data_IF_990597638981
#
_entry.id   IF_990597638981
#
_cell.length_a   1.000
_cell.length_b   1.000
_cell.length_c   1.000
_cell.angle_alpha   90.00
_cell.angle_beta   90.00
_cell.angle_gamma   90.00
#
_symmetry.space_group_name_H-M   'P 1'
#
loop_
_entity.id
_entity.type
_entity.pdbx_description
1 polymer ?
#
# COMPACT_ATOMS: atom_id res chain seq x y z
N UNK A 1 -9.74 -9.63 -11.38
CA UNK A 1 -9.53 -9.06 -10.19
C UNK A 1 -9.56 -8.34 -9.77
N UNK A 2 -10.56 -7.56 -8.75
CA UNK A 2 -10.89 -6.50 -8.69
C UNK A 2 -9.62 -5.87 -7.61
N UNK A 3 -9.52 -4.45 -7.22
CA UNK A 3 -8.32 -3.73 -6.72
C UNK A 3 -8.47 -4.70 -5.38
N UNK A 4 -9.33 -4.57 -4.76
CA UNK A 4 -9.03 -5.38 -3.31
C UNK A 4 -9.13 -6.48 -3.09
N UNK A 5 -9.20 -7.20 -3.92
CA UNK A 5 -8.80 -8.65 -4.08
C UNK A 5 -7.12 -8.36 -4.49
N UNK A 6 -6.60 -8.09 -5.60
CA UNK A 6 -5.26 -7.74 -6.19
C UNK A 6 -4.37 -7.53 -4.69
N UNK A 7 -4.52 -6.31 -3.92
CA UNK A 7 -4.17 -6.37 -2.58
C UNK A 7 -3.50 -7.24 -2.21
N UNK A 8 -4.61 -8.04 -1.58
CA UNK A 8 -4.49 -9.11 -0.39
C UNK A 8 -3.89 -10.38 -1.38
N UNK A 9 -3.57 -10.71 -2.26
CA UNK A 9 -3.81 -12.10 -2.95
C UNK A 9 -2.36 -12.23 -3.70
N UNK A 10 -2.00 -10.68 -4.11
CA UNK A 10 -0.95 -10.54 -5.45
C UNK A 10 -0.18 -9.74 -4.82
N UNK A 11 0.10 -8.25 -4.01
CA UNK A 11 0.90 -7.43 -3.50
C UNK A 11 1.79 -8.44 -2.52
N UNK A 12 3.18 -8.26 -3.09
CA UNK A 12 4.01 -9.60 -2.26
C UNK A 12 3.78 -9.36 -0.72
N UNK A 13 4.03 -8.04 0.12
CA UNK A 13 3.82 -7.84 1.57
C UNK A 13 2.60 -8.61 2.66
N UNK A 14 1.62 -7.98 1.44
CA UNK A 14 0.17 -8.58 1.57
C UNK A 14 0.28 -10.04 1.66
N UNK A 15 0.55 -10.75 0.98
CA UNK A 15 0.38 -12.36 0.49
C UNK A 15 1.79 -12.68 1.57
N UNK A 16 2.70 -12.42 2.06
CA UNK A 16 3.39 -12.84 2.82
C UNK A 16 2.90 -12.72 4.44
N UNK A 17 2.24 -11.49 4.69
CA UNK A 17 0.98 -11.53 5.97
C UNK A 17 0.18 -12.43 6.16
N UNK A 18 -0.60 -12.65 4.82
CA UNK A 18 -1.65 -13.81 5.17
C UNK A 18 -0.40 -15.30 5.55
N UNK A 19 0.43 -15.32 4.79
CA UNK A 19 1.38 -16.73 4.32
C UNK A 19 1.52 -16.73 5.90
N UNK A 20 2.17 -15.68 6.62
CA UNK A 20 2.84 -15.56 7.57
C UNK A 20 1.39 -16.55 9.02
N UNK A 21 0.70 -15.39 8.67
CA UNK A 21 -0.77 -16.14 10.02
C UNK A 21 -0.86 -17.61 9.66
N UNK A 22 -1.18 -17.87 8.18
CA UNK A 22 -1.24 -19.33 7.83
C UNK A 22 -0.76 -20.41 7.92
N UNK A 23 0.61 -20.01 8.29
CA UNK A 23 1.91 -21.17 8.27
C UNK A 23 1.78 -21.19 10.20
N UNK A 24 1.80 -20.13 11.11
CA UNK A 24 1.79 -20.35 12.81
C UNK A 24 0.34 -20.98 12.85
N UNK A 25 -0.58 -20.70 11.79
CA UNK A 25 -1.49 -21.74 12.67
C UNK A 25 -1.29 -23.28 12.56
N UNK A 26 -1.33 -23.59 10.98
CA UNK A 26 -0.50 -24.67 10.89
C UNK A 26 0.31 -25.50 11.66
N UNK A 27 1.36 -23.99 12.49
CA UNK A 27 1.73 -25.21 13.27
C UNK A 27 1.59 -25.35 14.52
N UNK A 28 0.63 -24.91 15.02
CA UNK A 28 0.08 -25.04 16.04
C UNK A 28 -0.45 -23.94 17.30
N UNK A 29 0.04 -22.94 16.80
CA UNK A 29 -0.07 -21.28 17.68
C UNK A 29 -1.07 -20.81 17.34
N UNK A 30 -2.04 -19.91 18.05
CA UNK A 30 -2.43 -19.29 18.08
C UNK A 30 -2.27 -17.73 17.37
N UNK A 31 -3.14 -16.83 16.68
CA UNK A 31 -2.39 -15.66 16.33
C UNK A 31 -3.31 -14.59 17.28
N UNK A 32 -2.80 -13.78 17.12
CA UNK A 32 -3.34 -12.01 16.71
C UNK A 32 -2.80 -11.60 15.96
N UNK A 33 -3.46 -10.40 15.02
CA UNK A 33 -3.05 -9.62 14.12
C UNK A 33 -3.36 -8.21 14.22
N UNK A 34 -2.76 -6.95 14.21
CA UNK A 34 -3.37 -5.56 14.97
C UNK A 34 -3.42 -5.35 13.46
N UNK A 35 -4.74 -4.60 13.21
CA UNK A 35 -5.40 -3.70 12.34
C UNK A 35 -5.69 -2.07 12.62
N UNK A 36 -5.12 -1.35 11.54
CA UNK A 36 -5.55 0.22 11.83
C UNK A 36 -6.96 0.31 11.88
N UNK A 37 -7.59 1.59 12.36
CA UNK A 37 -8.93 2.15 12.26
C UNK A 37 -9.33 2.07 10.61
N UNK A 38 -8.58 2.62 10.10
CA UNK A 38 -8.63 2.48 8.30
C UNK A 38 -8.29 1.79 7.99
N UNK A 39 -7.80 0.09 7.86
CA UNK A 39 -7.72 -1.09 7.43
C UNK A 39 -8.46 -1.17 6.07
N UNK A 40 -7.83 -1.30 5.24
CA UNK A 40 -8.18 -1.17 3.72
C UNK A 40 -8.91 -2.74 3.78
N UNK A 41 -9.49 -2.28 3.04
CA UNK A 41 -10.75 -3.78 2.50
C UNK A 41 -10.59 -4.90 3.59
N UNK A 42 -11.25 -4.71 4.04
CA UNK A 42 -11.26 -5.81 5.76
C UNK A 42 -11.85 -6.78 5.48
N UNK A 43 -13.31 -6.98 4.95
CA UNK A 43 -13.82 -8.03 4.77
C UNK A 43 -13.15 -8.70 3.35
N UNK A 44 -12.34 -8.44 2.68
CA UNK A 44 -11.56 -9.08 1.88
C UNK A 44 -9.98 -9.74 2.32
N UNK A 45 -10.15 -9.25 3.46
CA UNK A 45 -8.73 -9.66 4.33
C UNK A 45 -9.55 -10.55 4.94
N UNK A 46 -10.50 -10.97 5.66
CA UNK A 46 -11.26 -11.77 6.34
C UNK A 46 -11.43 -13.23 5.81
N UNK A 47 -12.24 -12.89 4.15
CA UNK A 47 -12.55 -14.31 3.15
C UNK A 47 -11.44 -14.61 2.48
N UNK A 48 -10.49 -14.03 2.27
CA UNK A 48 -8.99 -14.59 2.33
C UNK A 48 -8.33 -15.61 3.12
N UNK A 49 -8.38 -14.99 4.53
CA UNK A 49 -7.99 -15.56 5.55
C UNK A 49 -8.94 -16.87 5.81
N UNK A 50 -10.40 -16.94 5.45
CA UNK A 50 -10.74 -18.26 5.57
C UNK A 50 -10.78 -19.22 4.76
N UNK A 51 -10.68 -18.55 3.53
CA UNK A 51 -10.51 -19.16 2.32
C UNK A 51 -9.33 -19.67 2.71
N UNK A 52 -8.12 -19.34 3.13
CA UNK A 52 -6.22 -19.88 2.69
C UNK A 52 -6.30 -20.88 3.88
N UNK A 53 -6.83 -20.71 5.22
CA UNK A 53 -6.61 -21.35 6.61
C UNK A 53 -8.11 -22.43 6.53
N UNK A 54 -8.89 -22.35 5.93
CA UNK A 54 -10.47 -22.92 6.89
C UNK A 54 -10.26 -23.88 5.11
N UNK A 55 -9.56 -23.86 4.13
CA UNK A 55 -9.97 -24.71 3.22
C UNK A 55 -9.33 -26.14 3.74
N UNK A 56 -10.90 -27.19 3.25
CA UNK A 56 -10.89 -28.77 4.08
C UNK A 56 -10.65 -28.33 5.92
N UNK A 57 -10.85 -27.70 6.13
CA UNK A 57 -11.33 -27.58 7.54
C UNK A 57 -13.14 -27.39 8.22
N UNK A 58 -13.72 -28.85 8.40
CA UNK A 58 -15.14 -28.36 8.80
C UNK A 58 -15.75 -27.56 9.79
N UNK A 59 -14.87 -27.24 10.59
CA UNK A 59 -14.94 -26.86 11.75
C UNK A 59 -14.39 -25.66 12.32
N UNK A 60 -14.95 -24.46 11.63
CA UNK A 60 -14.87 -23.18 11.07
C UNK A 60 -15.51 -21.75 12.34
N UNK A 61 -15.14 -21.41 12.97
CA UNK A 61 -16.47 -20.69 13.59
C UNK A 61 -15.73 -18.74 13.55
N UNK A 62 -16.57 -17.87 12.71
CA UNK A 62 -16.56 -16.82 13.26
C UNK A 62 -17.39 -16.58 14.25
N UNK A 63 -16.76 -15.40 15.07
CA UNK A 63 -17.50 -15.02 16.41
C UNK A 63 -17.22 -13.46 16.76
N UNK A 64 -18.21 -12.88 16.31
CA UNK A 64 -17.71 -11.13 16.67
C UNK A 64 -17.68 -10.61 18.18
N UNK A 65 -17.56 -9.56 18.49
CA UNK A 65 -17.65 -8.88 20.06
C UNK A 65 -18.80 -8.51 20.08
N UNK A 66 -20.12 -8.09 19.33
CA UNK A 66 -21.37 -7.83 19.25
C UNK A 66 -22.16 -9.74 19.71
N UNK A 67 -21.47 -10.73 19.55
CA UNK A 67 -21.69 -11.53 19.77
C UNK A 67 -21.88 -12.20 20.84
N UNK A 68 -20.95 -12.43 21.60
CA UNK A 68 -20.24 -12.56 22.97
C UNK A 68 -20.69 -11.12 23.66
N UNK A 69 -21.29 -10.10 23.72
CA UNK A 69 -21.89 -9.41 24.51
C UNK A 69 -21.06 -9.15 25.46
N UNK A 70 -21.52 -8.95 27.10
CA UNK A 70 -21.03 -9.15 28.54
C UNK A 70 -20.34 -10.47 28.99
N UNK A 71 -20.44 -11.69 28.29
CA UNK A 71 -19.97 -12.85 28.54
C UNK A 71 -18.62 -12.78 28.80
N UNK A 72 -17.58 -13.54 29.99
CA UNK A 72 -16.58 -13.93 29.42
C UNK A 72 -15.92 -14.83 28.31
N UNK A 73 -14.92 -15.29 27.93
CA UNK A 73 -14.29 -15.90 26.76
C UNK A 73 -14.87 -17.59 27.41
N UNK A 74 -14.82 -17.73 28.48
CA UNK A 74 -14.81 -19.34 29.15
C UNK A 74 -16.32 -19.66 29.09
N UNK A 75 -17.34 -18.56 29.36
CA UNK A 75 -19.17 -18.56 29.71
C UNK A 75 -18.92 -18.56 27.74
N UNK A 76 -18.96 -17.83 27.06
CA UNK A 76 -19.25 -18.06 26.05
C UNK A 76 -18.77 -19.35 24.97
N UNK A 77 -17.69 -20.13 25.46
CA UNK A 77 -17.61 -21.23 24.49
C UNK A 77 -18.43 -22.06 25.29
N UNK A 78 -18.36 -22.14 26.66
CA UNK A 78 -19.00 -23.54 27.36
C UNK A 78 -20.51 -23.63 26.91
N UNK A 79 -21.09 -22.37 26.76
CA UNK A 79 -22.72 -22.09 26.24
C UNK A 79 -22.53 -22.69 24.56
N UNK A 80 -21.40 -22.61 23.55
CA UNK A 80 -22.01 -22.65 22.46
C UNK A 80 -21.22 -23.93 21.66
N UNK A 81 -19.92 -24.11 22.21
CA UNK A 81 -19.35 -25.17 21.99
C UNK A 81 -19.42 -26.70 22.81
N UNK A 82 -19.91 -26.75 24.21
CA UNK A 82 -19.88 -27.64 25.14
C UNK A 82 -21.23 -27.95 25.21
N UNK A 83 -21.91 -29.33 25.22
CA UNK A 83 -23.04 -29.87 25.33
C UNK A 83 -23.63 -29.97 26.96
N UNK A 84 -24.86 -29.97 27.06
CA UNK A 84 -25.57 -29.38 28.02
C UNK A 84 -25.00 -30.57 29.28
N UNK A 85 -24.69 -32.15 28.55
CA UNK A 85 -24.80 -33.19 29.41
C UNK A 85 -22.73 -32.72 30.27
N UNK A 86 -22.11 -32.83 29.41
CA UNK A 86 -20.65 -32.15 29.68
C UNK A 86 -20.71 -30.81 30.84
N UNK A 87 -21.66 -29.94 30.53
CA UNK A 87 -21.58 -28.74 31.34
C UNK A 87 -22.03 -29.16 32.68
N UNK A 88 -22.87 -29.73 32.79
CA UNK A 88 -23.38 -30.38 34.29
C UNK A 88 -22.17 -31.00 35.08
N UNK A 89 -21.00 -31.06 34.70
CA UNK A 89 -19.81 -31.53 35.53
C UNK A 89 -19.05 -30.57 35.78
N UNK A 90 -18.97 -29.51 34.94
CA UNK A 90 -18.26 -27.70 35.43
C UNK A 90 -18.66 -27.58 36.86
N UNK A 91 -17.29 -27.18 37.33
CA UNK A 91 -17.32 -27.04 38.89
C UNK A 91 -16.45 -25.56 38.75
N UNK A 92 -16.68 -24.30 39.31
CA UNK A 92 -16.25 -22.92 39.29
C UNK A 92 -14.71 -22.94 40.08
N UNK A 93 -14.55 -24.27 40.88
CA UNK A 93 -13.28 -24.22 41.46
C UNK A 93 -12.21 -25.35 40.33
N UNK A 94 -12.56 -25.21 39.62
CA UNK A 94 -12.03 -26.02 38.21
C UNK A 94 -11.55 -24.88 37.26
N UNK A 95 -11.87 -24.09 37.06
CA UNK A 95 -11.77 -22.41 35.92
C UNK A 95 -12.34 -23.27 34.73
N UNK A 96 -12.17 -22.20 33.74
CA UNK A 96 -13.24 -22.86 32.29
C UNK A 96 -11.97 -23.44 31.46
N UNK A 97 -10.58 -22.63 31.45
CA UNK A 97 -10.03 -22.82 30.44
C UNK A 97 -9.01 -24.61 31.01
N UNK A 98 -9.20 -25.02 31.92
CA UNK A 98 -8.62 -26.25 32.57
C UNK A 98 -10.00 -27.50 32.49
N UNK A 99 -11.16 -26.77 32.29
CA UNK A 99 -12.07 -27.82 31.97
C UNK A 99 -12.18 -27.87 30.31
N UNK A 100 -12.40 -26.89 29.91
CA UNK A 100 -12.36 -27.21 28.27
C UNK A 100 -10.91 -28.06 27.72
N UNK A 101 -9.84 -27.78 28.44
CA UNK A 101 -8.64 -28.41 27.65
C UNK A 101 -8.36 -29.74 28.11
N UNK A 102 -9.31 -30.59 29.62
CA UNK A 102 -9.33 -31.71 30.11
C UNK A 102 -10.83 -32.39 29.21
N UNK A 103 -11.41 -31.82 28.81
CA UNK A 103 -12.50 -32.52 28.35
C UNK A 103 -13.03 -31.90 26.92
N UNK A 104 -11.54 -31.52 25.96
CA UNK A 104 -11.81 -31.02 24.68
C UNK A 104 -12.34 -32.24 23.53
N UNK A 105 -11.66 -33.29 23.49
CA UNK A 105 -12.19 -34.55 22.73
C UNK A 105 -13.60 -34.34 22.57
N UNK A 106 -13.95 -34.55 23.98
CA UNK A 106 -15.86 -34.75 23.98
C UNK A 106 -17.05 -33.24 23.92
N UNK A 107 -15.76 -32.04 22.83
CA UNK A 107 -16.70 -30.49 22.81
C UNK A 107 -16.68 -30.99 20.66
N UNK A 108 -17.01 -30.12 20.84
CA UNK A 108 -17.05 -29.56 19.32
C UNK A 108 -15.35 -28.56 19.13
N UNK A 109 -14.51 -27.85 20.09
CA UNK A 109 -13.50 -27.19 19.76
C UNK A 109 -12.29 -28.13 19.40
N UNK A 110 -12.21 -29.22 19.28
CA UNK A 110 -10.91 -30.68 19.53
C UNK A 110 -10.61 -29.94 17.47
N UNK A 111 -9.72 -29.58 17.13
CA UNK A 111 -8.96 -28.94 16.07
C UNK A 111 -9.96 -28.00 15.40
N UNK A 112 -10.72 -27.53 16.03
CA UNK A 112 -11.30 -26.35 15.36
C UNK A 112 -10.80 -25.06 15.26
N UNK A 113 -10.96 -23.86 14.42
CA UNK A 113 -10.36 -22.90 14.50
C UNK A 113 -11.76 -21.75 14.87
N UNK A 114 -11.37 -20.89 16.13
CA UNK A 114 -12.36 -19.72 16.44
C UNK A 114 -11.69 -18.18 15.90
N UNK A 115 -12.60 -17.63 15.33
CA UNK A 115 -12.06 -16.51 14.53
C UNK A 115 -12.52 -15.46 15.17
N UNK A 116 -12.61 -14.73 16.10
CA UNK A 116 -12.55 -13.55 16.60
C UNK A 116 -12.23 -11.84 15.75
N UNK A 117 -13.27 -11.71 15.91
CA UNK A 117 -13.36 -10.08 15.11
C UNK A 117 -14.11 -9.24 15.94
N UNK A 118 -13.94 -7.81 15.70
CA UNK A 118 -14.60 -6.90 15.82
C UNK A 118 -15.13 -6.95 17.46
N UNK A 119 -13.66 -7.12 18.06
CA UNK A 119 -13.58 -7.24 19.57
C UNK A 119 -13.87 -6.06 20.35
N UNK A 120 -14.34 -5.55 20.83
CA UNK A 120 -13.59 -3.82 21.81
C UNK A 120 -12.27 -4.42 23.10
N UNK A 121 -11.96 -3.21 23.42
CA UNK A 121 -10.76 -2.98 23.97
C UNK A 121 -10.84 -4.22 25.03
N UNK A 122 -11.64 -4.20 26.18
CA UNK A 122 -11.99 -5.46 27.28
C UNK A 122 -12.07 -6.95 26.64
N UNK A 123 -12.87 -6.82 25.88
CA UNK A 123 -13.06 -8.24 25.01
C UNK A 123 -11.74 -8.81 24.15
N UNK A 124 -10.93 -8.09 24.29
CA UNK A 124 -9.03 -8.62 22.99
C UNK A 124 -8.80 -9.11 24.54
N UNK A 125 -8.61 -8.03 25.41
CA UNK A 125 -8.00 -8.37 26.70
C UNK A 125 -8.52 -9.58 27.71
N UNK A 126 -9.43 -9.55 27.72
CA UNK A 126 -9.99 -10.73 28.19
C UNK A 126 -9.61 -12.20 27.29
N UNK A 127 -10.08 -12.26 25.96
CA UNK A 127 -9.87 -13.03 25.32
C UNK A 127 -7.94 -13.71 25.13
N UNK A 128 -7.46 -12.92 24.93
CA UNK A 128 -6.00 -12.97 24.71
C UNK A 128 -5.24 -13.93 25.72
N UNK A 129 -6.08 -13.07 27.21
CA UNK A 129 -5.44 -13.77 28.84
C UNK A 129 -6.02 -15.38 29.09
N UNK A 130 -7.45 -15.72 28.65
CA UNK A 130 -7.91 -16.72 28.47
C UNK A 130 -7.15 -17.80 27.49
N UNK A 131 -7.06 -17.19 25.83
CA UNK A 131 -5.88 -18.08 25.10
C UNK A 131 -4.41 -18.42 25.48
N UNK A 132 -4.03 -17.36 26.34
CA UNK A 132 -2.98 -17.65 26.77
C UNK A 132 -2.72 -18.87 27.94
N UNK A 133 -3.78 -18.99 29.16
CA UNK A 133 -3.71 -19.88 29.84
C UNK A 133 -4.50 -21.16 29.26
N UNK A 134 -5.28 -21.07 28.38
CA UNK A 134 -6.02 -22.00 28.24
C UNK A 134 -4.41 -22.64 27.22
N UNK A 135 -3.59 -21.95 26.40
CA UNK A 135 -2.53 -22.92 25.41
C UNK A 135 -1.71 -23.05 26.50
N UNK A 136 -1.19 -22.89 27.79
CA UNK A 136 -0.23 -23.05 28.75
C UNK A 136 -0.85 -24.15 29.45
N UNK A 137 -2.22 -24.87 29.16
CA UNK A 137 -2.79 -26.28 30.02
C UNK A 137 -3.12 -27.45 29.29
N UNK A 138 -2.69 -27.26 27.88
CA UNK A 138 -2.76 -28.06 26.96
C UNK A 138 -1.27 -28.77 26.53
N UNK A 139 -1.51 -30.00 26.80
CA UNK A 139 -0.21 -31.07 26.43
C UNK A 139 0.41 -30.70 24.71
N UNK A 140 -0.59 -31.15 23.85
CA UNK A 140 -0.52 -31.21 22.78
C UNK A 140 -0.37 -29.06 21.90
N UNK A 141 0.62 -29.19 21.22
CA UNK A 141 0.73 -27.91 20.22
C UNK A 141 -0.35 -27.93 18.89
N UNK A 142 -0.90 -29.42 18.61
CA UNK A 142 -1.31 -29.37 17.07
C UNK A 142 -3.01 -29.79 18.01
N UNK A 143 -3.06 -30.73 18.39
CA UNK A 143 -4.27 -31.31 18.87
C UNK A 143 -5.33 -30.77 19.52
N UNK A 144 -5.38 -28.99 19.46
CA UNK A 144 -6.32 -28.24 19.77
C UNK A 144 -6.90 -27.28 19.10
N UNK A 145 -8.07 -26.43 19.85
CA UNK A 145 -8.51 -25.02 19.10
C UNK A 145 -7.54 -24.39 18.48
N UNK A 146 -7.87 -23.97 18.02
CA UNK A 146 -6.65 -22.60 17.60
C UNK A 146 -7.54 -21.13 17.72
N UNK A 147 -6.65 -19.84 17.92
CA UNK A 147 -7.82 -18.90 17.79
C UNK A 147 -7.13 -17.92 16.97
N UNK A 148 -7.64 -17.22 16.11
CA UNK A 148 -7.35 -16.18 15.73
C UNK A 148 -7.95 -14.78 15.92
N UNK A 149 -7.09 -13.46 16.96
CA UNK A 149 -7.89 -12.56 16.77
C UNK A 149 -7.11 -11.61 15.84
N UNK A 150 -8.36 -10.50 15.48
CA UNK A 150 -8.29 -9.25 14.77
C UNK A 150 -8.18 -8.19 15.73
N UNK A 151 -7.55 -7.32 15.63
CA UNK A 151 -8.14 -6.39 16.55
C UNK A 151 -7.25 -4.83 16.05
N UNK A 152 -7.48 -3.75 16.91
CA UNK A 152 -7.41 -2.34 16.69
C UNK A 152 -6.39 -1.82 18.13
N UNK A 153 -6.83 -2.71 19.12
CA UNK A 153 -6.03 -2.72 20.66
C UNK A 153 -4.72 -2.86 20.49
N UNK A 154 -4.02 -2.21 21.27
CA UNK A 154 -2.58 -1.85 21.03
C UNK A 154 -2.06 -3.11 22.02
N UNK A 155 -1.56 -4.49 21.77
CA UNK A 155 -1.09 -5.12 22.92
C UNK A 155 0.31 -5.21 23.11
N UNK A 156 0.59 -6.13 24.20
CA UNK A 156 1.83 -6.73 24.43
C UNK A 156 2.62 -7.43 23.07
N UNK A 157 4.03 -6.94 23.34
CA UNK A 157 4.52 -8.17 22.43
C UNK A 157 4.62 -9.58 22.58
N UNK A 158 4.67 -10.14 23.07
CA UNK A 158 4.37 -11.29 23.68
C UNK A 158 3.37 -12.06 24.55
N UNK A 159 3.35 -13.15 23.76
CA UNK A 159 2.36 -13.63 24.75
C UNK A 159 2.53 -15.57 24.50
N UNK A 160 2.27 -16.90 25.64
CA UNK A 160 2.30 -17.82 25.22
C UNK A 160 1.57 -18.01 24.43
N UNK A 161 2.09 -19.66 23.62
CA UNK A 161 1.59 -19.98 22.75
C UNK A 161 0.76 -19.44 21.34
N UNK A 162 1.20 -17.80 21.04
CA UNK A 162 0.34 -16.93 20.42
C UNK A 162 1.32 -15.88 19.76
N UNK A 163 1.15 -15.96 18.42
CA UNK A 163 1.77 -14.84 17.59
C UNK A 163 1.00 -13.81 17.18
N UNK A 164 2.08 -12.51 17.45
CA UNK A 164 1.62 -11.30 17.64
C UNK A 164 2.01 -10.76 15.27
N UNK A 165 0.96 -10.53 14.86
CA UNK A 165 1.71 -9.96 13.63
C UNK A 165 0.88 -8.53 13.56
N UNK A 166 1.94 -7.42 13.44
CA UNK A 166 1.26 -6.09 13.56
C UNK A 166 1.21 -5.87 11.55
N UNK A 167 0.65 -5.01 11.06
CA UNK A 167 0.03 -5.13 9.49
C UNK A 167 1.04 -4.10 9.51
N UNK A 168 1.76 -3.07 9.86
CA UNK A 168 2.11 -2.42 9.85
C UNK A 168 4.07 -2.47 9.83
N UNK A 169 4.31 -3.90 10.06
CA UNK A 169 5.48 -4.46 9.88
C UNK A 169 5.35 -5.39 8.71
N UNK A 170 4.79 -4.95 7.59
CA UNK A 170 4.44 -5.65 6.41
C UNK A 170 3.76 -4.65 5.51
N UNK A 171 2.78 -3.94 5.82
CA UNK A 171 2.76 -3.21 4.20
C UNK A 171 3.10 -1.75 5.11
N UNK A 172 3.72 -0.91 3.71
CA UNK A 172 4.20 0.12 3.34
C UNK A 172 3.29 0.48 2.50
N UNK A 173 4.41 2.21 2.27
CA UNK A 173 4.23 2.89 0.66
C UNK A 173 4.22 2.08 -0.82
N UNK A 174 5.65 1.31 -0.35
CA UNK A 174 6.10 0.54 -1.43
C UNK A 174 5.09 -0.52 -2.13
N UNK A 175 4.16 -0.98 -1.59
CA UNK A 175 3.07 -1.95 -1.88
C UNK A 175 1.80 -1.44 -2.18
N UNK A 176 1.95 0.04 -1.70
CA UNK A 176 0.86 0.88 -2.70
C UNK A 176 1.45 1.25 -4.00
N UNK A 177 2.35 1.68 -4.45
CA UNK A 177 3.07 1.94 -5.39
C UNK A 177 2.64 0.23 -6.79
N UNK A 178 3.30 -1.26 -5.81
CA UNK A 178 3.02 -2.44 -6.53
C UNK A 178 1.25 -2.18 -7.39
N UNK A 179 0.62 -1.71 -6.59
CA UNK A 179 -0.88 -2.00 -6.34
C UNK A 179 -1.58 -1.17 -7.68
N UNK A 180 -0.82 -0.34 -7.62
CA UNK A 180 -1.07 0.96 -8.88
C UNK A 180 -0.56 0.67 -10.34
N UNK A 181 0.86 -0.26 -10.16
CA UNK A 181 1.74 -0.19 -11.26
C UNK A 181 0.90 -1.38 -11.77
N UNK A 182 0.29 -2.58 -10.90
CA UNK A 182 -0.78 -3.40 -11.21
C UNK A 182 -1.62 -3.11 -12.30
N UNK A 183 -2.44 -2.40 -11.21
CA UNK A 183 -3.85 -1.65 -11.83
C UNK A 183 -4.15 -1.08 -13.00
N UNK A 184 -2.74 -0.17 -13.32
CA UNK A 184 -2.77 0.68 -14.37
C UNK A 184 -2.07 -0.48 -15.71
N UNK A 185 -1.39 -1.43 -15.50
CA UNK A 185 -0.85 -2.13 -16.50
C UNK A 185 -1.91 -2.49 -17.84
N UNK A 186 -3.60 -2.66 -17.27
CA UNK A 186 -4.22 -3.09 -18.74
C UNK A 186 -4.36 -2.03 -19.18
N UNK A 187 -4.40 -0.24 -18.80
CA UNK A 187 -4.76 0.52 -19.47
C UNK A 187 -4.02 0.89 -20.68
N UNK A 188 -4.89 1.49 -22.12
CA UNK A 188 -4.21 1.86 -23.31
C UNK A 188 -3.18 3.22 -23.05
N UNK A 189 -3.09 3.23 -21.96
CA UNK A 189 -2.08 4.68 -22.19
C UNK A 189 -0.68 4.89 -22.43
N UNK A 190 0.17 5.47 -22.43
CA UNK A 190 1.47 5.55 -23.31
C UNK A 190 2.61 5.17 -21.50
N UNK A 191 3.36 4.11 -21.58
CA UNK A 191 4.55 3.82 -20.61
C UNK A 191 4.71 5.16 -19.83
N UNK A 192 5.01 6.04 -20.14
CA UNK A 192 5.11 7.13 -19.40
C UNK A 192 4.25 8.24 -18.70
N UNK A 193 3.31 7.96 -19.10
CA UNK A 193 1.88 8.51 -18.13
C UNK A 193 1.66 7.05 -17.15
N UNK A 194 1.84 5.81 -17.40
CA UNK A 194 1.25 4.80 -17.02
C UNK A 194 2.34 5.00 -15.41
N UNK A 195 3.41 5.02 -15.34
CA UNK A 195 4.60 5.41 -14.83
C UNK A 195 3.77 7.17 -13.50
N UNK A 196 3.55 8.22 -14.57
CA UNK A 196 3.17 9.34 -13.77
C UNK A 196 1.72 9.23 -12.94
N UNK A 197 1.05 8.31 -13.37
CA UNK A 197 -0.38 8.10 -12.95
C UNK A 197 -0.01 7.06 -11.19
N UNK A 198 1.33 6.49 -11.91
CA UNK A 198 1.33 5.32 -10.75
C UNK A 198 2.00 6.17 -9.16
N UNK A 199 2.94 6.93 -9.81
CA UNK A 199 3.64 8.01 -8.97
C UNK A 199 2.94 9.09 -8.29
N UNK A 200 1.71 9.67 -8.79
CA UNK A 200 0.49 10.98 -8.68
C UNK A 200 -0.09 9.85 -7.57
N UNK A 201 -0.76 8.76 -8.19
CA UNK A 201 -1.61 8.11 -6.97
C UNK A 201 -0.93 7.51 -5.65
N UNK A 202 0.33 6.90 -5.83
CA UNK A 202 0.75 6.58 -4.88
C UNK A 202 0.93 8.03 -3.55
N UNK A 203 1.77 9.13 -4.24
CA UNK A 203 2.03 10.33 -3.19
C UNK A 203 0.53 10.84 -2.85
N UNK A 204 -0.17 11.11 -3.76
CA UNK A 204 -1.33 11.55 -3.41
C UNK A 204 -2.28 11.14 -2.44
N UNK A 205 -1.94 9.53 -2.29
CA UNK A 205 -2.99 8.57 -1.54
C UNK A 205 -2.28 8.69 0.18
N UNK A 206 -1.46 9.15 0.59
CA UNK A 206 -1.51 9.17 2.21
C UNK A 206 -0.93 7.98 2.63
N UNK A 207 0.12 6.89 2.13
CA UNK A 207 -0.31 5.97 2.40
C UNK A 207 -1.80 4.71 2.82
N UNK A 208 -2.88 5.59 1.91
CA UNK A 208 -3.92 4.84 2.11
C UNK A 208 -4.23 4.07 0.66
N UNK A 209 -4.06 2.52 1.05
CA UNK A 209 -4.38 1.58 -0.30
C UNK A 209 -5.45 1.88 -0.74
N UNK A 210 -6.90 1.78 -0.26
CA UNK A 210 -8.41 2.44 -0.88
C UNK A 210 -8.02 3.51 -1.29
N UNK A 211 -7.58 4.87 -1.24
CA UNK A 211 -7.82 6.07 -1.64
C UNK A 211 -6.85 5.88 -2.82
N UNK A 212 -5.06 5.22 -3.29
CA UNK A 212 -4.47 5.26 -4.35
C UNK A 212 -5.23 4.23 -5.21
N UNK A 213 -6.48 3.16 -4.80
CA UNK A 213 -7.05 2.62 -6.00
C UNK A 213 -8.09 2.88 -6.43
N UNK A 214 -8.59 4.25 -5.91
CA UNK A 214 -9.55 5.31 -6.44
C UNK A 214 -8.82 5.96 -7.53
N UNK A 215 -7.44 6.66 -7.26
CA UNK A 215 -7.09 7.44 -7.90
C UNK A 215 -6.14 6.77 -9.28
N UNK A 216 -5.91 5.47 -8.79
CA UNK A 216 -5.25 5.19 -10.28
C UNK A 216 -6.19 4.24 -11.06
N UNK A 217 -7.78 4.11 -10.52
CA UNK A 217 -8.76 3.68 -11.35
C UNK A 217 -8.87 4.75 -12.55
N UNK A 218 -9.31 5.73 -11.72
CA UNK A 218 -9.29 7.26 -12.56
C UNK A 218 -8.25 7.44 -13.23
N UNK A 219 -7.17 7.28 -13.66
CA UNK A 219 -5.95 7.44 -14.29
C UNK A 219 -5.92 8.28 -15.47
N UNK A 220 -6.80 8.09 -16.33
CA UNK A 220 -7.14 9.57 -17.04
C UNK A 220 -7.43 11.26 -16.80
N UNK A 221 -8.46 11.10 -15.68
CA UNK A 221 -8.44 12.29 -15.20
C UNK A 221 -7.31 12.66 -13.94
N UNK A 222 -7.35 11.93 -13.44
CA UNK A 222 -5.79 11.58 -12.39
C UNK A 222 -4.61 12.58 -13.09
N UNK A 223 -3.96 12.35 -14.22
CA UNK A 223 -2.75 12.98 -15.07
C UNK A 223 -3.14 14.01 -15.74
N UNK A 224 -4.62 14.76 -15.93
CA UNK A 224 -5.07 15.54 -16.77
C UNK A 224 -5.48 16.83 -15.80
N UNK A 225 -6.23 16.07 -14.72
CA UNK A 225 -6.92 17.41 -13.44
C UNK A 225 -6.92 16.14 -11.98
N UNK A 226 -5.67 16.21 -11.68
CA UNK A 226 -5.67 15.74 -10.01
C UNK A 226 -6.69 16.40 -8.92
N UNK A 227 -6.85 17.80 -8.95
CA UNK A 227 -7.63 18.25 -8.10
C UNK A 227 -8.94 17.80 -7.80
N UNK A 228 -9.34 18.28 -9.33
CA UNK A 228 -10.80 17.65 -9.70
C UNK A 228 -11.11 16.51 -9.08
N UNK A 229 -10.60 15.29 -9.76
CA UNK A 229 -10.57 14.07 -9.38
C UNK A 229 -10.28 13.57 -7.36
N UNK A 230 -9.51 13.95 -7.05
CA UNK A 230 -9.51 14.26 -5.33
C UNK A 230 -10.30 14.73 -4.68
N UNK A 231 -11.25 16.08 -5.07
CA UNK A 231 -12.60 16.45 -4.95
C UNK A 231 -13.59 16.00 -5.01
N UNK A 232 -13.77 15.08 -5.71
CA UNK A 232 -14.58 14.12 -6.97
C UNK A 232 -14.54 12.86 -5.92
N UNK A 233 -13.73 12.28 -5.60
CA UNK A 233 -13.65 11.02 -4.84
C UNK A 233 -14.06 11.34 -3.36
N UNK A 234 -13.72 12.56 -2.69
CA UNK A 234 -13.77 12.71 -1.54
C UNK A 234 -15.64 13.03 -1.42
N UNK A 235 -16.12 13.50 -2.12
CA UNK A 235 -17.39 13.82 -2.35
C UNK A 235 -18.41 12.66 -2.44
N UNK A 236 -18.30 12.20 -3.43
CA UNK A 236 -18.91 10.51 -3.84
C UNK A 236 -18.67 9.39 -3.61
N UNK A 237 -17.33 9.09 -3.07
CA UNK A 237 -17.20 7.73 -2.47
C UNK A 237 -16.47 7.44 -1.33
N UNK A 238 -16.74 6.22 -0.62
CA UNK A 238 -16.92 5.92 0.36
C UNK A 238 -16.03 4.76 0.46
N UNK A 239 -15.07 4.67 1.96
CA UNK A 239 -13.79 3.94 2.22
C UNK A 239 -14.92 2.15 2.26
N UNK A 240 -14.09 1.03 2.32
CA UNK A 240 -14.88 -0.28 2.36
C UNK A 240 -15.39 0.20 4.09
N UNK A 241 -14.81 0.71 5.33
CA UNK A 241 -15.34 0.82 6.51
C UNK A 241 -16.73 1.70 6.51
N UNK A 242 -16.79 2.48 5.37
CA UNK A 242 -18.10 3.06 5.28
C UNK A 242 -18.39 4.40 5.99
N UNK A 243 -16.38 5.05 6.00
CA UNK A 243 -15.65 6.34 5.74
C UNK A 243 -15.82 6.62 5.14
N UNK A 244 -15.48 8.36 4.77
CA UNK A 244 -15.06 9.30 3.56
C UNK A 244 -14.37 9.42 3.52
N UNK A 245 -13.38 9.18 2.11
CA UNK A 245 -12.22 9.90 2.03
C UNK A 245 -11.59 11.02 2.72
N UNK A 246 -10.38 11.51 3.07
CA UNK A 246 -10.27 12.75 3.18
C UNK A 246 -8.72 13.02 2.62
N UNK A 247 -8.30 14.35 1.73
CA UNK A 247 -7.03 15.11 1.68
C UNK A 247 -6.63 16.06 2.45
N UNK A 248 -5.32 16.40 3.14
CA UNK A 248 -5.15 17.24 3.59
C UNK A 248 -3.93 17.85 3.77
N UNK A 249 -2.96 17.29 2.29
CA UNK A 249 -1.80 17.62 1.80
C UNK A 249 -1.37 18.29 0.88
N UNK A 250 -0.46 19.20 0.71
CA UNK A 250 0.05 20.01 -0.30
C UNK A 250 0.45 19.22 -1.77
N UNK A 251 -0.82 20.02 -2.64
CA UNK A 251 -1.35 18.48 -3.52
C UNK A 251 -0.26 19.30 -4.81
N UNK A 252 0.24 20.31 -4.96
CA UNK A 252 0.88 21.42 -5.94
C UNK A 252 2.09 20.31 -5.51
N UNK A 253 2.81 20.46 -4.96
CA UNK A 253 3.86 19.99 -4.10
C UNK A 253 4.23 18.63 -4.61
N UNK A 254 2.75 17.55 -4.30
CA UNK A 254 3.24 15.81 -4.69
C UNK A 254 2.71 15.84 -6.24
N UNK A 255 2.45 16.91 -6.86
CA UNK A 255 2.01 16.64 -8.46
C UNK A 255 3.29 17.07 -8.73
N UNK A 256 4.09 18.17 -8.48
CA UNK A 256 5.61 18.61 -8.86
C UNK A 256 6.15 17.27 -8.85
N UNK A 257 6.43 16.64 -7.57
CA UNK A 257 7.35 15.97 -7.26
C UNK A 257 7.33 14.57 -7.64
N UNK A 258 5.87 13.85 -8.62
CA UNK A 258 5.46 13.16 -9.42
C UNK A 258 6.22 13.27 -10.54
N UNK A 259 5.74 14.92 -10.96
CA UNK A 259 6.82 15.04 -12.45
C UNK A 259 8.00 15.36 -12.40
N UNK A 260 8.72 15.84 -11.44
CA UNK A 260 10.21 15.69 -11.02
C UNK A 260 10.95 14.20 -11.45
N UNK A 261 10.21 13.33 -11.05
CA UNK A 261 10.74 11.93 -11.17
C UNK A 261 10.60 11.28 -12.38
N UNK A 262 9.17 11.88 -12.87
CA UNK A 262 8.99 11.00 -13.74
C UNK A 262 9.45 12.03 -15.50
N UNK A 263 9.93 13.11 -15.64
CA UNK A 263 9.42 14.01 -16.74
C UNK A 263 10.83 14.45 -16.81
N UNK A 264 11.22 14.50 -15.27
CA UNK A 264 13.06 15.73 -15.81
C UNK A 264 14.23 14.48 -16.01
N UNK A 265 14.27 12.91 -16.32
CA UNK A 265 14.97 12.52 -16.90
C UNK A 265 14.79 13.01 -18.55
N UNK A 266 13.83 13.08 -18.93
CA UNK A 266 13.63 12.92 -20.30
C UNK A 266 13.74 14.21 -20.53
N UNK A 267 13.94 15.15 -20.08
CA UNK A 267 14.19 16.49 -20.58
C UNK A 267 15.63 16.30 -20.19
N UNK A 268 16.31 15.58 -19.52
CA UNK A 268 17.95 15.38 -19.51
C UNK A 268 17.98 14.84 -21.07
N UNK A 269 17.73 13.62 -21.23
CA UNK A 269 17.48 12.46 -22.03
C UNK A 269 17.19 13.68 -23.69
N UNK A 270 16.92 14.89 -23.74
CA UNK A 270 16.67 15.68 -25.01
C UNK A 270 17.69 16.63 -24.93
N UNK A 271 18.20 17.07 -23.98
CA UNK A 271 19.45 17.70 -23.89
C UNK A 271 20.72 16.82 -24.11
N UNK A 272 20.91 16.07 -24.12
CA UNK A 272 21.74 14.50 -24.40
C UNK A 272 21.77 14.45 -25.73
N UNK A 273 20.67 14.03 -26.09
CA UNK A 273 20.51 14.36 -27.87
C UNK A 273 20.88 15.40 -28.60
N UNK A 274 20.19 16.42 -27.93
CA UNK A 274 20.93 17.95 -28.72
C UNK A 274 22.36 17.92 -28.22
N UNK A 275 22.79 17.63 -28.05
CA UNK A 275 24.68 17.95 -27.32
C UNK A 275 24.95 17.25 -28.03
N UNK A 276 24.55 15.89 -28.60
CA UNK A 276 25.39 14.46 -29.36
C UNK A 276 24.99 15.20 -30.70
N UNK A 277 23.58 15.74 -31.11
CA UNK A 277 23.12 15.98 -33.02
C UNK A 277 24.15 17.29 -33.26
N UNK A 278 24.85 18.02 -32.23
CA UNK A 278 25.47 19.15 -32.57
C UNK A 278 26.78 19.62 -32.13
N UNK A 279 27.15 18.02 -31.40
CA UNK A 279 28.77 18.33 -30.84
C UNK A 279 29.78 18.99 -32.21
N UNK A 280 29.60 18.41 -33.42
CA UNK A 280 31.12 19.00 -34.13
C UNK A 280 30.51 20.36 -34.34
N UNK A 281 29.56 20.98 -33.91
CA UNK A 281 29.19 22.66 -34.16
C UNK A 281 29.16 23.39 -32.71
N UNK A 282 29.51 22.80 -31.40
CA UNK A 282 29.82 23.05 -30.29
C UNK A 282 31.10 23.64 -30.40
N UNK A 283 31.78 25.04 -30.13
CA UNK A 283 33.08 25.16 -29.65
C UNK A 283 32.67 26.41 -28.81
N UNK A 284 33.57 25.22 -27.68
CA UNK A 284 33.97 25.47 -26.49
C UNK A 284 35.40 26.25 -26.40
N UNK A 285 34.73 27.76 -26.18
CA UNK A 285 36.09 28.44 -25.49
C UNK A 285 35.98 29.01 -24.33
N UNK A 286 37.09 29.63 -23.66
CA UNK A 286 37.32 30.25 -22.21
C UNK A 286 36.11 31.27 -22.10
N UNK A 287 34.97 31.76 -22.92
CA UNK A 287 34.25 32.74 -22.74
C UNK A 287 32.64 31.61 -22.50
N UNK A 288 33.06 30.58 -22.82
CA UNK A 288 31.37 29.92 -22.48
C UNK A 288 31.76 29.51 -20.85
N UNK A 289 30.88 29.95 -20.11
CA UNK A 289 31.04 29.68 -18.88
C UNK A 289 29.35 29.27 -18.14
N UNK A 290 29.97 28.63 -17.12
CA UNK A 290 28.10 28.07 -16.46
C UNK A 290 27.10 29.07 -15.60
N UNK A 291 26.34 28.37 -15.35
CA UNK A 291 25.92 29.85 -14.61
C UNK A 291 27.03 30.49 -12.80
N UNK A 292 27.66 29.69 -12.50
CA UNK A 292 28.49 30.14 -11.70
C UNK A 292 29.39 31.15 -12.13
N UNK A 293 29.86 30.94 -13.33
CA UNK A 293 31.21 31.84 -13.85
C UNK A 293 32.80 31.05 -14.62
N UNK A 294 32.35 29.52 -14.38
CA UNK A 294 33.14 28.40 -13.94
C UNK A 294 33.14 28.27 -15.55
N UNK A 295 34.37 27.83 -16.25
CA UNK A 295 34.59 27.47 -17.66
C UNK A 295 34.10 26.08 -17.90
N UNK A 296 33.23 25.70 -18.74
CA UNK A 296 32.63 25.12 -19.56
C UNK A 296 33.82 24.12 -20.51
N UNK A 297 34.42 22.43 -19.68
CA UNK A 297 35.15 21.85 -20.28
C UNK A 297 35.04 20.83 -21.31
N UNK A 298 33.79 20.54 -20.89
CA UNK A 298 33.07 19.02 -21.61
C UNK A 298 31.26 19.78 -22.20
N UNK A 299 31.83 19.48 -23.62
CA UNK A 299 30.04 18.96 -24.21
C UNK A 299 28.92 18.53 -23.50
N UNK A 300 29.28 17.84 -22.46
CA UNK A 300 28.28 17.02 -21.70
C UNK A 300 27.99 18.23 -20.33
N UNK A 301 28.62 19.11 -20.11
CA UNK A 301 28.32 20.12 -18.97
C UNK A 301 27.99 21.18 -19.30
N UNK A 302 27.17 21.08 -20.55
CA UNK A 302 26.41 22.04 -20.99
C UNK A 302 24.78 22.32 -20.39
N UNK A 303 24.44 23.00 -19.98
CA UNK A 303 22.63 23.27 -19.72
C UNK A 303 22.14 23.45 -20.76
N UNK A 304 20.71 23.42 -21.14
CA UNK A 304 19.72 24.00 -21.52
C UNK A 304 19.73 24.95 -21.86
N UNK A 305 20.26 26.02 -20.96
CA UNK A 305 20.14 27.54 -20.79
C UNK A 305 21.65 28.20 -21.81
N UNK A 306 22.31 27.54 -21.49
CA UNK A 306 23.98 27.84 -22.40
C UNK A 306 23.36 27.26 -24.07
N UNK A 307 23.15 26.03 -24.38
CA UNK A 307 22.77 26.15 -25.55
C UNK A 307 21.99 26.78 -26.28
N UNK A 308 20.85 27.86 -25.47
CA UNK A 308 19.84 28.53 -25.98
C UNK A 308 20.94 29.88 -26.23
N UNK A 309 21.77 30.34 -25.24
CA UNK A 309 22.86 31.31 -25.12
C UNK A 309 23.48 30.99 -26.55
N UNK A 310 24.29 30.25 -26.95
CA UNK A 310 25.28 30.04 -28.08
C UNK A 310 24.47 29.90 -29.43
N UNK A 311 23.15 29.72 -29.53
CA UNK A 311 22.09 30.06 -30.88
C UNK A 311 22.12 30.89 -30.88
N UNK A 312 21.27 32.12 -29.70
CA UNK A 312 20.90 33.89 -29.89
C UNK A 312 21.98 34.39 -30.05
N UNK A 313 23.79 33.93 -29.64
CA UNK A 313 24.74 34.64 -30.56
C UNK A 313 25.66 34.40 -31.67
N UNK A 314 24.76 33.51 -32.36
CA UNK A 314 24.89 32.81 -33.59
C UNK A 314 26.71 31.62 -33.73
N UNK A 315 27.11 31.47 -32.60
CA UNK A 315 27.95 30.33 -32.02
C UNK A 315 27.68 29.12 -32.29
N UNK A 316 26.09 28.51 -32.55
CA UNK A 316 26.02 27.38 -32.97
C UNK A 316 24.51 27.88 -33.79
N UNK A 317 24.52 26.82 -34.96
CA UNK A 317 23.23 26.48 -35.62
C UNK A 317 22.87 25.83 -36.25
N UNK A 318 21.15 26.13 -34.90
CA UNK A 318 20.75 24.73 -35.11
C UNK A 318 19.35 24.86 -36.29
N UNK A 319 18.80 23.89 -36.53
CA UNK A 319 17.59 23.94 -37.10
C UNK A 319 15.86 24.20 -36.50
N UNK A 320 15.43 25.27 -37.13
CA UNK A 320 14.48 25.98 -36.46
C UNK A 320 13.32 25.27 -35.31
N UNK A 321 13.21 23.80 -35.49
CA UNK A 321 12.68 22.76 -35.15
C UNK A 321 13.07 21.84 -33.91
N UNK A 322 14.89 21.93 -33.82
CA UNK A 322 15.30 21.91 -32.39
C UNK A 322 15.79 22.97 -31.68
N UNK A 323 15.53 24.34 -31.77
CA UNK A 323 15.70 25.69 -31.46
C UNK A 323 14.20 25.63 -30.86
N UNK A 324 13.55 25.58 -31.46
CA UNK A 324 11.97 25.45 -30.84
C UNK A 324 11.65 24.16 -29.46
N UNK A 325 12.22 23.35 -29.78
CA UNK A 325 12.18 22.52 -28.83
C UNK A 325 12.96 22.56 -27.58
N UNK A 326 14.56 22.92 -27.97
CA UNK A 326 14.67 23.55 -26.99
C UNK A 326 14.76 24.53 -25.87
N UNK A 327 13.56 25.74 -26.58
CA UNK A 327 13.29 26.69 -25.29
C UNK A 327 12.14 25.88 -24.76
N UNK A 328 11.27 25.45 -25.45
CA UNK A 328 10.38 24.40 -25.01
C UNK A 328 10.62 24.17 -22.87
N UNK A 329 12.01 23.13 -23.80
CA UNK A 329 12.21 22.06 -22.50
C UNK A 329 13.13 22.84 -21.66
N UNK A 330 13.83 23.79 -22.19
CA UNK A 330 14.17 24.80 -21.22
C UNK A 330 13.21 25.52 -20.14
N UNK A 331 11.75 25.81 -20.27
CA UNK A 331 11.39 26.33 -19.50
C UNK A 331 10.54 25.25 -18.94
N UNK A 332 10.28 24.06 -19.25
CA UNK A 332 9.80 23.11 -18.93
C UNK A 332 10.77 22.41 -17.66
N UNK A 333 12.35 22.49 -17.85
CA UNK A 333 13.21 22.45 -16.87
C UNK A 333 13.56 23.37 -15.89
N UNK A 334 13.28 24.42 -16.21
CA UNK A 334 13.28 25.88 -15.03
C UNK A 334 11.83 25.44 -14.41
N UNK A 335 10.68 25.49 -14.68
CA UNK A 335 9.86 25.01 -13.98
C UNK A 335 9.57 24.13 -12.62
N UNK A 336 10.32 23.01 -13.08
CA UNK A 336 10.13 21.65 -12.14
C UNK A 336 11.37 22.19 -11.76
N UNK A 337 12.25 22.79 -12.04
CA UNK A 337 13.33 23.25 -10.69
C UNK A 337 13.21 24.34 -9.78
N UNK A 338 12.29 24.91 -9.96
CA UNK A 338 11.46 26.15 -8.98
C UNK A 338 10.16 25.85 -8.40
N UNK A 339 10.07 24.22 -8.31
CA UNK A 339 8.60 23.96 -7.43
C UNK A 339 7.13 23.84 -8.02
N UNK A 340 7.48 24.59 -9.34
CA UNK A 340 6.64 24.87 -10.55
C UNK A 340 6.22 23.34 -11.66
N UNK A 341 4.78 22.81 -11.29
CA UNK A 341 4.29 21.73 -12.04
C UNK A 341 3.84 22.34 -13.25
N UNK A 342 4.29 21.43 -14.40
CA UNK A 342 3.77 21.47 -15.23
C UNK A 342 2.22 21.40 -15.88
N UNK A 343 1.54 21.89 -16.72
CA UNK A 343 0.32 21.62 -17.70
C UNK A 343 0.63 20.40 -18.06
N UNK A 344 -0.59 19.93 -18.36
CA UNK A 344 -0.97 18.03 -19.32
C UNK A 344 -0.23 18.12 -20.91
N UNK A 345 -0.33 19.60 -21.03
CA UNK A 345 -0.20 19.97 -22.82
C UNK A 345 0.95 20.19 -22.80
N UNK A 346 1.98 20.85 -21.65
CA UNK A 346 3.65 20.36 -21.74
C UNK A 346 3.65 19.07 -21.52
N UNK A 347 3.25 18.35 -20.56
CA UNK A 347 3.72 16.82 -20.62
C UNK A 347 3.57 15.94 -21.42
N UNK A 348 2.49 16.05 -22.33
CA UNK A 348 2.03 15.52 -23.84
C UNK A 348 3.08 16.04 -24.63
N UNK A 349 3.64 17.17 -24.62
CA UNK A 349 4.74 17.40 -25.70
C UNK A 349 6.11 16.99 -25.32
N UNK A 350 6.07 17.09 -23.94
CA UNK A 350 7.82 15.97 -23.83
C UNK A 350 7.78 14.55 -24.20
N UNK A 351 6.67 14.04 -24.02
CA UNK A 351 6.85 12.30 -24.27
C UNK A 351 6.39 12.65 -25.92
N UNK A 352 5.55 13.13 -26.45
CA UNK A 352 5.68 12.93 -27.99
C UNK A 352 6.90 13.96 -28.96
N UNK A 353 8.02 14.60 -28.01
CA UNK A 353 9.29 14.72 -28.88
C UNK A 353 10.52 13.89 -28.46
N UNK A 354 10.10 13.36 -26.97
CA UNK A 354 11.25 12.25 -26.47
C UNK A 354 11.06 11.02 -27.24
N UNK A 355 9.57 10.58 -27.45
CA UNK A 355 9.78 9.07 -28.44
C UNK A 355 10.08 9.13 -29.93
N UNK A 356 10.46 10.69 -30.25
CA UNK A 356 11.14 10.86 -31.90
C UNK A 356 12.62 10.81 -31.59
N UNK A 357 13.51 10.66 -30.87
CA UNK A 357 14.81 10.91 -30.40
C UNK A 357 15.36 9.57 -29.92
#
# INVERSE_FOLDING_TARGET
>A
MKTNERWWTVVPNSVRFIDDIAAVLKGGSSVIYSISENCEWKDTLRDIIKAKIFSGVDKTHEISGRSIGDRTPGEYLMESFVKKELRSKYRTSIGYEKFLTDKEDETSLLHSFIYLVDLNDEQTHDWVTFIENYNKLHKSKIEKCRFIIETKTNLKSKYSGIRLFKRGDYLHNYDITILCMMTISSNKIHNIFRNYATELATLCSNNDPEFAAELITSSDMLIKDTNSLINKIISNSIRSNMESFTFTDDLDRKIWEAQLKVFFPLIERFRLYLIEKYKYNIHLDSSVTNLKGEEIRSEYDIELATLKWLCNNHDLYMNSGDYNDLNFFKECRNNLAHLKYLPYDSLKRIVETTDRI
#
